data_IF_369679610693
#
_entry.id   IF_369679610693
#
_cell.length_a   1.000
_cell.length_b   1.000
_cell.length_c   1.000
_cell.angle_alpha   90.00
_cell.angle_beta   90.00
_cell.angle_gamma   90.00
#
_symmetry.space_group_name_H-M   'P 1'
#
loop_
_entity.id
_entity.type
_entity.pdbx_description
1 polymer ?
#
# COMPACT_ATOMS: atom_id res chain seq x y z
N UNK A 1 2.73 -25.02 -23.64
CA UNK A 1 3.69 -23.93 -23.28
C UNK A 1 3.41 -22.90 -22.58
N UNK A 2 3.16 -22.64 -21.56
CA UNK A 2 2.77 -21.42 -21.01
C UNK A 2 3.58 -20.59 -20.95
N UNK A 3 3.29 -19.34 -20.96
CA UNK A 3 4.49 -18.26 -21.34
C UNK A 3 4.57 -17.23 -20.04
N UNK A 4 5.90 -17.45 -20.18
CA UNK A 4 6.49 -16.98 -18.44
C UNK A 4 6.01 -15.71 -19.18
N UNK A 5 5.06 -15.04 -18.71
CA UNK A 5 5.24 -13.41 -18.69
C UNK A 5 6.34 -12.60 -17.74
N UNK A 6 7.45 -12.07 -18.25
CA UNK A 6 8.70 -11.37 -17.36
C UNK A 6 8.02 -10.08 -17.05
N UNK A 7 6.73 -10.08 -17.16
CA UNK A 7 6.85 -8.79 -16.27
C UNK A 7 5.15 -9.30 -14.91
N UNK A 8 5.42 -10.20 -14.88
CA UNK A 8 4.32 -10.87 -13.96
C UNK A 8 5.01 -11.12 -12.27
N UNK A 9 6.01 -10.01 -12.23
CA UNK A 9 6.82 -9.15 -10.94
C UNK A 9 5.71 -8.47 -10.20
N UNK A 10 4.73 -8.45 -10.22
CA UNK A 10 3.58 -7.57 -9.41
C UNK A 10 4.11 -8.24 -7.51
N UNK A 11 4.83 -7.54 -6.97
CA UNK A 11 5.28 -7.50 -5.46
C UNK A 11 3.76 -8.66 -5.05
N UNK A 12 3.86 -9.52 -4.36
CA UNK A 12 3.00 -10.47 -4.04
C UNK A 12 2.14 -9.72 -2.68
N UNK A 13 0.78 -8.91 -2.60
CA UNK A 13 0.52 -8.34 -1.35
C UNK A 13 0.01 -9.65 -0.31
N UNK A 14 0.70 -9.54 0.51
CA UNK A 14 0.78 -10.41 1.38
C UNK A 14 -0.25 -9.73 2.06
N UNK A 15 -1.42 -11.32 2.75
CA UNK A 15 -2.50 -10.36 2.70
C UNK A 15 -2.30 -10.38 4.26
N UNK A 16 -2.67 -9.27 5.07
CA UNK A 16 -2.21 -8.86 6.13
C UNK A 16 -3.59 -9.39 6.75
N UNK A 17 -3.51 -10.22 8.12
CA UNK A 17 -4.41 -10.51 8.86
C UNK A 17 -4.80 -9.94 10.23
N UNK A 18 -4.73 -8.60 9.27
CA UNK A 18 -5.04 -7.62 10.22
C UNK A 18 -6.49 -6.67 9.98
N UNK A 19 -7.28 -6.55 10.70
CA UNK A 19 -9.08 -6.23 10.46
C UNK A 19 -9.02 -4.47 11.31
N UNK A 20 -9.57 -4.14 10.11
CA UNK A 20 -9.88 -2.49 10.71
C UNK A 20 -11.02 -2.28 11.77
N UNK A 21 -10.60 -1.82 12.56
CA UNK A 21 -11.81 -1.71 13.73
C UNK A 21 -12.02 -2.98 14.55
N UNK A 22 -11.24 -4.03 14.64
CA UNK A 22 -11.61 -5.39 15.19
C UNK A 22 -11.37 -4.95 16.24
N UNK A 23 -11.66 -6.06 17.49
CA UNK A 23 -11.46 -5.68 18.74
C UNK A 23 -10.46 -5.86 19.40
N UNK A 24 -9.91 -5.18 20.62
CA UNK A 24 -8.30 -5.26 21.08
C UNK A 24 -8.60 -5.30 22.25
N UNK A 25 -9.44 -6.32 23.28
CA UNK A 25 -9.93 -6.82 24.06
C UNK A 25 -8.90 -8.61 24.36
N UNK A 26 -8.66 -8.98 22.99
CA UNK A 26 -8.22 -10.10 22.83
C UNK A 26 -6.97 -10.27 22.64
N UNK A 27 -6.31 -8.85 22.64
CA UNK A 27 -5.13 -8.73 21.66
C UNK A 27 -3.74 -8.80 22.82
N UNK A 28 -2.51 -9.00 22.64
CA UNK A 28 -1.79 -8.61 24.02
C UNK A 28 -1.15 -7.59 23.12
N UNK A 29 -0.20 -6.54 24.22
CA UNK A 29 0.36 -5.35 24.19
C UNK A 29 1.34 -5.16 22.87
N UNK A 30 2.28 -6.26 22.93
CA UNK A 30 2.84 -6.85 21.89
C UNK A 30 2.14 -6.95 20.12
N UNK A 31 1.00 -7.62 20.01
CA UNK A 31 0.51 -7.71 18.69
C UNK A 31 -0.52 -6.38 18.40
N UNK A 32 -0.57 -5.51 19.59
CA UNK A 32 -1.22 -4.12 19.25
C UNK A 32 0.39 -3.74 18.57
N UNK A 33 1.29 -3.62 18.85
CA UNK A 33 2.55 -3.13 18.46
C UNK A 33 3.08 -3.44 16.87
N UNK A 34 3.19 -4.37 16.99
CA UNK A 34 3.11 -5.11 15.33
C UNK A 34 2.06 -4.89 14.46
N UNK A 35 0.76 -4.68 14.85
CA UNK A 35 -0.63 -4.27 14.01
C UNK A 35 0.16 -3.00 13.92
N UNK A 36 0.35 -2.14 14.92
CA UNK A 36 0.45 -0.78 14.50
C UNK A 36 1.63 -0.69 13.76
N UNK A 37 2.68 -0.75 13.50
CA UNK A 37 4.04 -0.81 12.77
C UNK A 37 3.37 -1.43 11.28
N UNK A 38 2.76 -2.39 11.16
CA UNK A 38 2.72 -2.85 9.99
C UNK A 38 1.07 -1.52 9.33
N UNK A 39 0.68 -0.93 9.82
CA UNK A 39 -0.68 -0.01 9.73
C UNK A 39 0.38 1.17 8.99
N UNK A 40 1.35 2.14 9.98
CA UNK A 40 1.95 2.99 9.75
C UNK A 40 2.89 2.70 8.43
N UNK A 41 3.90 1.29 8.00
CA UNK A 41 4.22 0.84 6.66
C UNK A 41 2.87 1.05 5.53
N UNK A 42 2.03 0.71 5.91
CA UNK A 42 0.79 0.88 4.90
C UNK A 42 0.36 2.33 4.60
N UNK A 43 0.73 2.74 5.25
CA UNK A 43 0.03 4.23 5.08
C UNK A 43 1.16 5.04 4.57
N UNK A 44 2.61 4.39 4.53
CA UNK A 44 3.40 4.90 4.17
C UNK A 44 3.65 5.09 2.57
N UNK A 45 3.23 3.87 2.27
CA UNK A 45 3.22 3.32 0.80
C UNK A 45 1.95 3.97 0.15
N UNK A 46 0.78 4.34 0.66
CA UNK A 46 0.14 4.81 0.24
C UNK A 46 -0.26 6.73 -0.06
N UNK A 47 0.98 6.76 0.98
CA UNK A 47 1.67 8.24 0.86
C UNK A 47 1.88 8.39 -0.55
N UNK A 48 3.50 7.84 -0.45
CA UNK A 48 4.34 7.48 -2.08
C UNK A 48 3.15 7.72 -3.09
N UNK A 49 2.39 6.57 -3.33
CA UNK A 49 1.62 5.66 -4.09
C UNK A 49 1.08 7.53 -4.79
N UNK A 50 0.44 7.89 -3.56
CA UNK A 50 -0.44 9.14 -3.85
C UNK A 50 0.43 10.23 -4.59
N UNK A 51 1.15 10.33 -4.17
CA UNK A 51 2.32 11.66 -4.09
C UNK A 51 2.85 11.20 -5.83
N UNK A 52 3.31 10.20 -6.66
CA UNK A 52 3.36 9.54 -7.78
C UNK A 52 2.35 9.78 -8.29
N UNK A 53 1.20 9.48 -8.36
CA UNK A 53 -0.15 10.00 -8.95
C UNK A 53 -0.51 11.33 -9.08
N UNK A 54 -0.14 12.34 -7.91
CA UNK A 54 -0.57 13.64 -8.50
C UNK A 54 0.53 14.61 -9.02
N UNK A 55 2.28 13.79 -8.85
CA UNK A 55 2.51 14.04 -9.88
C UNK A 55 2.52 13.94 -11.71
N UNK A 56 1.74 12.95 -11.45
CA UNK A 56 1.88 12.37 -13.10
C UNK A 56 0.75 13.41 -13.44
N UNK A 57 -0.35 13.82 -13.01
CA UNK A 57 -1.61 14.59 -12.77
C UNK A 57 -1.25 15.70 -13.02
N UNK A 58 0.15 16.54 -12.06
CA UNK A 58 0.27 17.77 -12.26
C UNK A 58 0.89 18.26 -13.79
N UNK A 59 1.85 17.30 -13.74
CA UNK A 59 2.54 16.45 -15.34
C UNK A 59 1.69 16.79 -16.43
N UNK A 60 0.28 15.92 -16.93
CA UNK A 60 -0.26 16.20 -17.53
C UNK A 60 -1.21 17.50 -17.69
N UNK A 61 -1.83 17.91 -16.49
CA UNK A 61 -2.48 19.06 -16.82
C UNK A 61 -1.49 20.28 -17.11
N UNK A 62 -0.04 20.23 -17.20
CA UNK A 62 0.28 21.36 -17.71
C UNK A 62 1.35 21.26 -18.84
N UNK A 63 1.15 19.73 -19.19
CA UNK A 63 1.39 19.52 -20.98
C UNK A 63 -0.34 20.00 -21.22
N UNK A 64 -1.21 19.64 -21.13
CA UNK A 64 -2.57 20.36 -21.90
C UNK A 64 -3.23 21.41 -21.74
N UNK A 65 -2.73 22.12 -21.22
CA UNK A 65 -2.99 23.75 -20.92
C UNK A 65 -2.29 24.66 -21.81
N UNK A 66 -1.58 24.18 -23.09
CA UNK A 66 -1.07 25.32 -24.02
C UNK A 66 -1.94 25.38 -25.28
#
# INVERSE_FOLDING_TARGET
MIEDDPFSSRPAIKPTAHEIGGDLSTLSEVEIEERIALLEAEIARLREALERKRSSRAAADAFFKR
#
